data_IF_579257053649
#
_entry.id   IF_579257053649
#
_cell.length_a   1.000
_cell.length_b   1.000
_cell.length_c   1.000
_cell.angle_alpha   90.00
_cell.angle_beta   90.00
_cell.angle_gamma   90.00
#
_symmetry.space_group_name_H-M   'P 1'
#
loop_
_entity.id
_entity.type
_entity.pdbx_description
1 polymer ?
#
# COMPACT_ATOMS: atom_id res chain seq x y z
N UNK A 1 0.65 8.95 11.40
CA UNK A 1 1.22 9.50 12.82
C UNK A 1 0.43 8.44 13.93
N UNK A 2 -1.22 8.57 13.77
CA UNK A 2 -1.94 7.21 14.41
C UNK A 2 -1.98 5.94 14.82
N UNK A 3 -1.75 5.34 13.44
CA UNK A 3 -1.26 4.33 12.91
C UNK A 3 -0.03 3.82 13.66
N UNK A 4 1.01 4.66 13.59
CA UNK A 4 2.59 4.44 13.85
C UNK A 4 2.67 4.36 15.92
N UNK A 5 2.05 5.35 16.25
CA UNK A 5 1.72 5.69 17.67
C UNK A 5 0.83 4.04 18.65
N UNK A 6 0.28 3.62 17.68
CA UNK A 6 -0.31 2.73 17.87
C UNK A 6 0.33 1.13 17.57
N UNK A 7 1.24 1.48 17.12
CA UNK A 7 2.20 0.33 17.07
C UNK A 7 1.69 -0.45 15.84
N UNK A 8 1.43 0.03 14.67
CA UNK A 8 1.25 -0.53 13.58
C UNK A 8 2.21 -0.83 12.47
N UNK A 9 3.34 -0.40 12.76
CA UNK A 9 4.73 -0.34 12.04
C UNK A 9 5.77 -0.67 12.70
N UNK A 10 5.55 -1.52 14.35
CA UNK A 10 6.31 -1.54 15.39
C UNK A 10 6.78 -3.23 14.70
N UNK A 11 5.93 -4.12 14.20
CA UNK A 11 6.75 -5.42 13.56
C UNK A 11 8.02 -5.00 12.36
N UNK A 12 7.62 -4.21 11.89
CA UNK A 12 8.33 -3.94 10.33
C UNK A 12 9.09 -2.99 10.71
N UNK A 13 9.24 -1.78 11.80
CA UNK A 13 10.35 -0.67 11.33
C UNK A 13 10.70 -0.42 12.81
N UNK A 14 10.19 -1.68 14.08
CA UNK A 14 10.55 -1.50 15.44
C UNK A 14 10.21 -0.02 15.95
N UNK A 15 10.35 0.09 17.32
CA UNK A 15 9.85 1.21 18.08
C UNK A 15 11.10 1.63 19.30
N UNK A 16 10.74 2.64 19.71
CA UNK A 16 11.65 3.62 20.41
C UNK A 16 11.55 2.91 22.28
N UNK A 17 12.76 2.44 22.78
CA UNK A 17 12.27 1.82 24.31
C UNK A 17 13.63 2.64 25.25
N UNK A 18 13.36 3.21 26.28
CA UNK A 18 13.94 3.51 27.15
C UNK A 18 15.47 3.03 27.48
N UNK A 19 15.11 1.70 28.09
CA UNK A 19 15.98 0.93 27.87
C UNK A 19 17.09 0.51 27.16
N UNK A 20 16.56 0.55 26.04
CA UNK A 20 17.16 0.01 24.90
C UNK A 20 17.42 0.91 23.31
N UNK A 21 17.11 2.11 23.68
CA UNK A 21 17.19 3.27 22.91
C UNK A 21 15.67 3.28 21.75
N UNK A 22 16.22 1.74 21.25
CA UNK A 22 15.54 1.19 19.59
C UNK A 22 15.55 -0.04 20.11
N UNK A 23 14.35 -0.86 19.58
CA UNK A 23 14.32 -2.21 19.49
C UNK A 23 13.65 -2.31 18.32
N UNK A 24 14.53 -3.01 17.76
CA UNK A 24 14.48 -3.23 15.99
C UNK A 24 13.69 -3.79 15.64
N UNK A 25 12.84 -3.25 14.24
CA UNK A 25 11.78 -4.14 13.20
C UNK A 25 12.66 -5.27 12.42
N UNK A 26 11.54 -6.06 11.51
CA UNK A 26 12.24 -6.86 10.58
C UNK A 26 12.70 -6.16 9.57
N UNK A 27 12.76 -4.78 9.15
CA UNK A 27 13.48 -4.10 8.56
C UNK A 27 14.80 -3.13 9.11
N UNK A 28 15.80 -3.57 8.44
CA UNK A 28 16.73 -2.77 9.38
C UNK A 28 17.58 -1.54 9.10
N UNK A 29 17.10 -1.07 7.44
CA UNK A 29 17.18 0.04 7.48
C UNK A 29 16.03 0.31 6.60
N UNK A 30 15.61 1.40 6.78
CA UNK A 30 14.14 1.45 5.74
C UNK A 30 14.49 2.54 4.79
N UNK A 31 15.47 3.43 5.02
CA UNK A 31 16.08 4.16 3.57
C UNK A 31 16.30 3.11 2.65
N UNK A 32 16.57 2.30 3.11
CA UNK A 32 17.56 1.06 1.93
C UNK A 32 16.48 0.25 1.72
N UNK A 33 15.28 0.03 2.54
CA UNK A 33 15.00 -0.66 1.68
C UNK A 33 13.55 -0.36 0.93
N UNK A 34 13.17 1.42 1.17
CA UNK A 34 12.64 2.11 0.73
C UNK A 34 13.24 2.53 -0.70
N UNK A 35 14.49 2.94 -1.04
CA UNK A 35 15.14 2.81 -1.96
C UNK A 35 15.19 1.56 -2.85
N UNK A 36 15.13 0.45 -2.44
CA UNK A 36 15.06 -0.69 -3.37
C UNK A 36 13.85 -0.89 -3.64
N UNK A 37 12.84 -0.28 -3.34
CA UNK A 37 11.65 -0.93 -3.60
C UNK A 37 10.95 0.05 -4.89
N UNK A 38 11.06 1.31 -4.26
CA UNK A 38 10.52 2.93 -4.72
C UNK A 38 11.43 3.48 -6.04
N UNK A 39 12.64 3.00 -5.85
CA UNK A 39 13.79 3.23 -6.57
C UNK A 39 14.33 4.87 -6.64
N UNK A 40 13.53 5.55 -6.05
CA UNK A 40 13.67 7.23 -5.26
C UNK A 40 14.72 7.52 -4.01
N UNK A 41 14.92 8.52 -4.37
CA UNK A 41 15.61 8.80 -2.57
C UNK A 41 15.06 10.08 -1.57
N UNK A 42 15.14 10.28 -1.02
CA UNK A 42 14.66 11.07 0.12
C UNK A 42 13.10 11.22 0.31
N UNK A 43 12.73 9.89 0.11
CA UNK A 43 11.50 9.50 1.04
C UNK A 43 11.39 8.84 2.50
N UNK A 44 12.37 8.99 3.15
CA UNK A 44 13.05 8.31 4.55
C UNK A 44 13.80 9.48 4.96
N UNK A 45 13.62 9.82 6.22
CA UNK A 45 12.22 10.02 7.31
C UNK A 45 10.97 10.41 6.54
N UNK A 46 10.37 10.25 6.69
CA UNK A 46 8.71 11.13 6.04
C UNK A 46 8.97 12.33 7.33
N UNK A 47 9.02 12.53 8.33
CA UNK A 47 8.91 14.08 8.75
C UNK A 47 9.52 15.08 8.38
N UNK A 48 10.71 14.28 7.67
CA UNK A 48 11.53 15.47 6.88
C UNK A 48 11.57 15.75 5.45
N UNK A 49 11.11 14.82 4.52
CA UNK A 49 10.78 14.69 3.60
C UNK A 49 9.55 14.90 2.46
N UNK A 50 8.29 14.92 3.89
CA UNK A 50 6.41 14.81 3.11
C UNK A 50 6.49 16.19 2.44
N UNK A 51 7.43 17.16 2.75
CA UNK A 51 6.39 18.30 1.93
C UNK A 51 7.62 18.87 0.95
N UNK A 52 8.17 18.09 0.22
CA UNK A 52 8.83 18.06 -0.78
C UNK A 52 8.28 16.69 -1.72
N UNK A 53 7.30 16.35 -1.14
CA UNK A 53 7.23 14.98 -2.39
C UNK A 53 6.18 15.45 -3.56
N UNK A 54 6.39 14.88 -4.77
CA UNK A 54 5.59 15.12 -5.95
C UNK A 54 4.34 14.31 -5.33
N UNK A 55 3.38 14.04 -5.96
CA UNK A 55 1.72 13.49 -5.72
C UNK A 55 2.75 11.70 -6.08
N UNK A 56 3.09 11.71 -6.89
CA UNK A 56 3.57 10.34 -6.94
C UNK A 56 4.58 9.78 -6.35
N UNK A 57 5.42 10.81 -5.50
CA UNK A 57 6.09 10.25 -4.41
C UNK A 57 5.36 9.60 -2.96
N UNK A 58 4.22 10.38 -3.34
CA UNK A 58 2.95 10.51 -1.54
C UNK A 58 2.21 9.22 -2.15
N UNK A 59 2.33 9.00 -3.32
CA UNK A 59 0.97 7.28 -3.80
C UNK A 59 2.28 5.97 -3.21
N UNK A 60 3.53 6.27 -4.21
CA UNK A 60 4.61 5.45 -3.92
C UNK A 60 4.56 5.15 -2.39
N UNK A 61 4.85 5.91 -1.51
CA UNK A 61 5.06 5.96 -0.25
C UNK A 61 3.82 5.03 0.73
N UNK A 62 2.62 5.51 0.54
CA UNK A 62 0.92 4.95 0.35
C UNK A 62 1.57 2.92 0.64
N UNK A 63 1.69 3.11 -1.09
CA UNK A 63 1.58 1.55 -1.42
C UNK A 63 2.90 0.94 -0.48
N UNK A 64 4.35 1.51 -0.14
CA UNK A 64 5.18 0.76 0.21
C UNK A 64 5.23 0.97 1.99
N UNK A 65 4.12 1.59 2.77
CA UNK A 65 3.88 1.15 3.76
C UNK A 65 2.80 0.27 4.10
N UNK A 66 1.49 0.51 3.01
CA UNK A 66 0.51 -0.90 3.32
C UNK A 66 1.62 -2.20 3.39
N UNK A 67 2.24 -2.16 2.68
CA UNK A 67 3.61 -3.66 2.88
C UNK A 67 4.24 -4.01 4.42
N UNK A 68 4.23 -2.47 4.96
CA UNK A 68 4.63 -3.14 6.15
C UNK A 68 3.87 -3.13 7.64
N UNK A 69 2.77 -2.80 6.96
CA UNK A 69 1.56 -2.33 8.20
C UNK A 69 1.27 -3.56 8.77
N UNK A 70 0.99 -3.76 10.32
CA UNK A 70 0.34 -5.01 10.80
C UNK A 70 -0.22 -4.68 12.16
N UNK A 71 -1.87 -4.90 12.72
CA UNK A 71 -2.06 -4.62 13.64
C UNK A 71 -1.30 -5.03 14.64
N UNK A 72 -1.02 -4.99 15.44
CA UNK A 72 -0.39 -4.85 16.73
C UNK A 72 -1.95 -5.48 17.64
N UNK A 73 -1.25 -7.21 18.06
CA UNK A 73 -2.34 -8.08 18.89
C UNK A 73 -2.56 -8.18 20.90
N UNK A 74 -0.81 -8.71 21.10
CA UNK A 74 -0.64 -8.37 22.30
C UNK A 74 1.06 -8.05 21.91
N UNK A 75 1.36 -8.30 23.84
CA UNK A 75 2.57 -8.02 23.85
C UNK A 75 3.08 -6.93 25.57
N UNK A 76 4.21 -6.55 26.15
CA UNK A 76 4.19 -6.43 27.58
C UNK A 76 4.30 -5.04 27.46
N UNK A 77 3.23 -4.72 28.75
CA UNK A 77 3.58 -2.85 28.88
C UNK A 77 4.79 -2.57 29.82
N UNK A 78 5.60 -2.02 29.33
CA UNK A 78 6.98 -1.41 29.91
C UNK A 78 6.42 0.17 30.25
N UNK A 79 6.16 -0.22 31.62
CA UNK A 79 5.46 1.06 32.49
C UNK A 79 6.63 2.27 32.85
N UNK A 80 8.52 1.45 32.82
CA UNK A 80 9.23 2.53 32.90
C UNK A 80 9.30 3.92 32.35
N UNK A 81 9.39 5.00 33.11
CA UNK A 81 9.69 6.35 32.04
C UNK A 81 8.56 6.83 31.21
N UNK A 82 7.21 6.16 31.39
CA UNK A 82 6.56 6.44 30.04
C UNK A 82 6.73 5.38 28.79
N UNK A 83 7.45 4.26 28.59
CA UNK A 83 7.69 3.76 27.57
C UNK A 83 6.46 3.30 26.42
N UNK A 84 5.40 2.98 27.40
CA UNK A 84 4.14 2.01 26.52
C UNK A 84 4.67 0.60 26.47
N UNK A 85 3.69 -0.24 25.42
CA UNK A 85 3.23 -1.24 24.89
C UNK A 85 4.53 -1.88 24.23
N UNK A 86 5.31 -2.52 24.73
CA UNK A 86 6.24 -3.63 23.79
C UNK A 86 5.60 -4.72 22.83
N UNK A 87 5.44 -4.62 21.98
CA UNK A 87 4.34 -5.72 21.23
C UNK A 87 4.89 -6.56 20.07
N UNK A 88 4.39 -8.31 20.63
CA UNK A 88 5.15 -9.09 19.95
C UNK A 88 4.51 -10.11 19.26
N UNK A 89 3.16 -9.81 18.97
CA UNK A 89 2.45 -10.69 18.06
C UNK A 89 1.28 -9.52 17.19
N UNK A 90 1.66 -9.61 15.37
CA UNK A 90 0.88 -8.51 15.10
C UNK A 90 -0.01 -10.05 14.01
N UNK A 91 -1.53 -8.88 13.38
CA UNK A 91 -1.74 -9.23 12.42
C UNK A 91 -1.65 -8.67 11.03
N UNK A 92 -1.28 -8.78 10.33
CA UNK A 92 -0.66 -8.42 9.18
C UNK A 92 -2.23 -7.83 8.24
N UNK A 93 -3.08 -8.78 7.65
CA UNK A 93 -4.00 -8.59 7.38
C UNK A 93 -5.90 -7.39 7.63
N UNK A 94 -5.34 -7.46 8.88
CA UNK A 94 -6.30 -6.55 9.48
C UNK A 94 -5.62 -5.47 9.70
N UNK A 95 -3.93 -5.26 10.06
CA UNK A 95 -3.39 -3.97 9.57
C UNK A 95 -3.97 -3.37 8.51
N UNK A 96 -3.51 -4.46 7.41
CA UNK A 96 -3.35 -3.74 6.26
C UNK A 96 -5.17 -3.45 5.38
N UNK A 97 -6.30 -3.98 6.32
CA UNK A 97 -8.06 -3.18 6.16
C UNK A 97 -8.08 -2.35 6.66
N UNK A 98 -7.33 -2.18 7.80
CA UNK A 98 -7.66 -0.98 8.67
C UNK A 98 -6.88 0.29 8.03
N UNK A 99 -5.25 0.06 7.33
CA UNK A 99 -4.71 0.78 6.75
C UNK A 99 -5.01 1.32 5.21
N UNK A 100 -6.29 0.39 4.58
CA UNK A 100 -6.40 0.84 3.48
C UNK A 100 -7.70 1.52 3.71
N UNK A 101 -8.86 0.95 4.61
CA UNK A 101 -9.81 2.23 5.06
C UNK A 101 -9.96 3.17 5.51
N UNK A 102 -8.33 3.56 6.33
CA UNK A 102 -8.13 4.99 6.51
C UNK A 102 -7.38 6.14 5.44
N UNK A 103 -7.03 5.25 4.62
CA UNK A 103 -5.44 5.99 3.39
C UNK A 103 -7.22 6.16 2.55
N UNK A 104 -8.35 5.24 1.86
CA UNK A 104 -9.11 5.74 0.89
C UNK A 104 -9.62 6.51 1.89
N UNK A 105 -10.16 6.75 2.97
CA UNK A 105 -10.93 7.95 3.64
C UNK A 105 -10.68 9.09 3.29
N UNK A 106 -8.99 9.31 3.25
CA UNK A 106 -8.30 10.52 2.55
C UNK A 106 -8.50 10.76 1.15
N UNK A 107 -7.91 9.66 0.46
CA UNK A 107 -8.30 9.67 -0.83
C UNK A 107 -9.35 10.02 -1.45
N UNK A 108 -10.16 9.89 -0.96
CA UNK A 108 -11.77 10.14 -1.32
C UNK A 108 -11.78 11.97 -1.25
N UNK A 109 -11.27 12.63 -0.66
CA UNK A 109 -11.31 14.10 -0.51
C UNK A 109 -10.26 14.67 -1.34
N UNK A 110 -9.15 13.92 -2.02
CA UNK A 110 -8.17 14.73 -2.84
C UNK A 110 -8.61 14.56 -4.17
N UNK A 111 -8.27 15.80 -4.79
CA UNK A 111 -8.58 16.09 -5.94
C UNK A 111 -8.66 15.05 -7.23
N UNK A 112 -7.35 14.30 -7.10
CA UNK A 112 -6.84 13.32 -8.17
C UNK A 112 -7.97 12.25 -7.63
N UNK A 113 -8.79 11.48 -8.19
CA UNK A 113 -9.82 10.22 -7.80
C UNK A 113 -8.70 9.10 -7.40
N UNK A 114 -8.34 8.66 -6.51
CA UNK A 114 -7.56 7.60 -6.20
C UNK A 114 -7.82 6.75 -5.37
N UNK A 115 -7.67 5.10 -5.61
CA UNK A 115 -7.89 4.78 -4.65
C UNK A 115 -6.98 3.14 -4.13
N UNK A 116 -6.82 2.93 -2.98
CA UNK A 116 -5.90 1.82 -2.77
C UNK A 116 -6.79 0.60 -2.70
N UNK A 117 -6.13 -0.50 -3.20
CA UNK A 117 -6.07 -1.61 -3.85
C UNK A 117 -6.44 -2.96 -2.52
N UNK A 118 -7.24 -3.84 -2.56
CA UNK A 118 -7.04 -4.74 -1.55
C UNK A 118 -5.61 -5.46 -1.82
N UNK A 119 -4.90 -5.42 -2.68
CA UNK A 119 -3.39 -5.75 -3.13
C UNK A 119 -2.38 -4.73 -2.57
N UNK A 120 -2.42 -3.35 -2.42
CA UNK A 120 -1.70 -2.64 -2.17
C UNK A 120 -1.44 -1.74 -3.29
N UNK A 121 -1.99 -2.13 -4.25
CA UNK A 121 -1.62 -0.96 -5.32
C UNK A 121 -2.35 0.69 -5.39
N UNK A 122 -2.01 2.01 -5.65
CA UNK A 122 -2.96 2.83 -5.71
C UNK A 122 -3.21 2.71 -7.12
N UNK A 123 -4.10 2.66 -7.53
CA UNK A 123 -5.36 2.76 -8.88
C UNK A 123 -6.32 4.78 -8.63
N UNK A 124 -5.77 4.29 -9.79
CA UNK A 124 -6.80 5.61 -10.58
C UNK A 124 -8.31 5.12 -10.42
N UNK A 125 -9.34 5.55 -9.80
CA UNK A 125 -10.39 5.55 -9.63
C UNK A 125 -10.92 5.89 -11.16
N UNK A 126 -12.53 4.56 -11.38
CA UNK A 126 -12.76 5.06 -12.55
C UNK A 126 -13.70 6.12 -12.76
N UNK A 127 -14.00 6.68 -13.76
CA UNK A 127 -14.66 7.38 -14.26
C UNK A 127 -16.05 8.05 -14.14
N UNK A 128 -16.62 8.65 -13.97
CA UNK A 128 -18.34 8.28 -13.58
C UNK A 128 -19.02 7.58 -14.58
N UNK A 129 -19.61 6.72 -14.16
CA UNK A 129 -19.86 5.78 -15.44
C UNK A 129 -19.25 4.30 -15.78
N UNK A 130 -18.46 4.39 -15.31
CA UNK A 130 -17.74 2.93 -15.65
C UNK A 130 -17.10 2.41 -14.36
N UNK A 131 -17.65 2.73 -13.45
CA UNK A 131 -17.60 2.00 -12.01
C UNK A 131 -17.89 0.74 -12.28
N UNK A 132 -19.22 0.40 -12.58
CA UNK A 132 -19.49 -0.89 -12.78
C UNK A 132 -18.89 -1.63 -13.80
N UNK A 133 -18.49 -1.18 -14.86
CA UNK A 133 -17.17 -2.53 -16.07
C UNK A 133 -16.11 -2.81 -15.01
N UNK A 134 -15.33 -1.60 -14.42
CA UNK A 134 -14.44 -2.00 -13.20
C UNK A 134 -14.54 -2.77 -12.33
N UNK A 135 -15.36 -3.01 -12.15
CA UNK A 135 -16.33 -3.72 -10.12
C UNK A 135 -16.75 -5.21 -10.95
N UNK A 136 -17.21 -5.27 -12.08
CA UNK A 136 -18.13 -6.36 -12.59
C UNK A 136 -16.70 -7.87 -12.43
N UNK A 137 -17.90 -8.72 -11.86
CA UNK A 137 -16.74 -9.92 -12.10
C UNK A 137 -16.23 -10.69 -13.71
N UNK A 138 -14.98 -10.82 -13.50
CA UNK A 138 -14.76 -11.64 -14.99
C UNK A 138 -15.46 -12.95 -14.95
N UNK A 139 -16.26 -13.27 -16.62
CA UNK A 139 -17.18 -14.44 -16.61
C UNK A 139 -16.69 -15.33 -16.37
N UNK A 140 -15.72 -16.11 -16.29
CA UNK A 140 -14.50 -16.94 -16.33
C UNK A 140 -14.73 -17.78 -14.98
N UNK A 141 -14.32 -19.22 -15.24
CA UNK A 141 -13.72 -20.21 -13.90
C UNK A 141 -12.56 -20.58 -14.43
N UNK A 142 -11.66 -19.93 -15.82
CA UNK A 142 -10.47 -20.21 -15.41
C UNK A 142 -9.67 -19.25 -14.88
N UNK A 143 -8.66 -19.81 -13.54
CA UNK A 143 -8.35 -18.86 -12.86
C UNK A 143 -6.87 -18.59 -13.55
N UNK A 144 -6.65 -18.33 -14.87
CA UNK A 144 -5.43 -17.65 -16.21
C UNK A 144 -6.19 -16.59 -16.50
N UNK A 145 -7.41 -16.65 -16.77
CA UNK A 145 -8.52 -15.46 -18.10
C UNK A 145 -8.30 -14.48 -16.74
N UNK A 146 -9.47 -14.57 -15.58
CA UNK A 146 -9.38 -13.95 -14.44
C UNK A 146 -8.25 -13.05 -13.94
N UNK A 147 -6.88 -13.97 -13.68
CA UNK A 147 -5.20 -13.39 -13.66
C UNK A 147 -5.00 -12.07 -14.23
N UNK A 148 -5.40 -12.33 -15.61
CA UNK A 148 -5.19 -11.83 -17.05
C UNK A 148 -6.00 -10.74 -16.81
N UNK A 149 -6.94 -10.63 -16.66
CA UNK A 149 -8.05 -9.43 -16.70
C UNK A 149 -7.26 -8.21 -15.55
N UNK A 150 -7.83 -9.37 -14.40
CA UNK A 150 -6.97 -8.54 -12.85
C UNK A 150 -5.64 -7.44 -13.50
N UNK A 151 -4.95 -8.30 -13.57
CA UNK A 151 -3.36 -8.02 -14.25
C UNK A 151 -3.52 -6.63 -15.13
N UNK A 152 -4.37 -6.79 -16.40
CA UNK A 152 -4.38 -6.29 -17.26
C UNK A 152 -5.08 -4.59 -16.73
N UNK A 153 -6.74 -4.95 -15.71
CA UNK A 153 -7.24 -3.60 -15.45
C UNK A 153 -6.23 -3.20 -14.34
N UNK A 154 -5.39 -3.54 -13.39
CA UNK A 154 -4.68 -2.82 -12.42
C UNK A 154 -3.36 -2.12 -13.31
N UNK A 155 -2.90 -2.79 -14.17
CA UNK A 155 -1.97 -1.98 -14.90
C UNK A 155 -2.43 -0.59 -15.62
N UNK A 156 -3.60 -0.99 -16.12
CA UNK A 156 -4.39 0.22 -16.82
C UNK A 156 -4.71 1.22 -15.82
N UNK A 157 -4.80 0.97 -14.48
CA UNK A 157 -5.43 2.39 -13.58
C UNK A 157 -4.65 2.34 -12.68
N UNK A 158 -3.65 2.04 -12.68
CA UNK A 158 -1.89 2.14 -11.44
C UNK A 158 -1.94 3.63 -11.62
N UNK A 159 -1.37 4.33 -10.53
CA UNK A 159 -0.60 5.43 -10.50
C UNK A 159 0.84 5.32 -11.54
N UNK A 160 1.10 6.29 -12.00
CA UNK A 160 2.39 5.85 -12.76
C UNK A 160 2.52 5.84 -13.87
N UNK A 161 1.66 4.70 -14.38
CA UNK A 161 1.57 4.20 -15.66
C UNK A 161 1.47 5.00 -16.76
N UNK A 162 2.59 4.84 -17.58
CA UNK A 162 2.47 5.43 -18.65
C UNK A 162 1.51 5.54 -19.88
N UNK A 163 1.75 5.82 -21.11
CA UNK A 163 0.46 5.60 -21.76
C UNK A 163 0.96 4.31 -22.82
N UNK A 164 1.73 3.97 -23.00
CA UNK A 164 2.97 2.35 -23.01
C UNK A 164 2.18 0.98 -22.85
N UNK A 165 2.44 1.70 -21.26
CA UNK A 165 1.95 0.42 -20.03
C UNK A 165 0.18 0.37 -20.22
N UNK A 166 -0.63 1.67 -20.32
CA UNK A 166 -2.20 1.58 -20.74
C UNK A 166 -2.63 0.84 -21.79
N UNK A 167 -1.72 1.22 -22.67
CA UNK A 167 -2.02 0.40 -24.37
C UNK A 167 -1.39 -0.86 -24.11
N UNK A 168 -0.76 -1.12 -23.54
CA UNK A 168 -0.26 -2.86 -23.32
C UNK A 168 -0.93 -3.51 -22.79
N UNK A 169 -1.82 -2.98 -21.98
CA UNK A 169 -2.74 -3.66 -21.07
C UNK A 169 -4.03 -3.81 -21.62
N UNK A 170 -4.79 -2.78 -22.80
CA UNK A 170 -5.88 -3.07 -23.67
C UNK A 170 -5.25 -4.00 -24.67
N UNK A 171 -4.12 -4.26 -25.10
CA UNK A 171 -3.53 -5.54 -25.90
C UNK A 171 -3.91 -6.56 -25.18
N UNK A 172 -3.39 -6.64 -23.90
CA UNK A 172 -3.74 -7.83 -22.86
C UNK A 172 -5.30 -8.17 -22.51
N UNK A 173 -5.84 -7.52 -22.52
CA UNK A 173 -7.23 -7.92 -22.78
C UNK A 173 -8.05 -8.01 -23.99
N UNK A 174 -7.52 -7.47 -25.35
CA UNK A 174 -8.01 -8.41 -26.33
C UNK A 174 -7.15 -9.37 -27.00
N UNK A 175 -6.10 -10.04 -26.48
CA UNK A 175 -5.44 -11.33 -26.64
C UNK A 175 -6.10 -12.27 -25.45
N UNK A 176 -6.68 -11.74 -24.89
CA UNK A 176 -8.01 -12.85 -23.72
C UNK A 176 -9.28 -12.64 -24.41
N UNK A 177 -9.87 -12.19 -24.99
CA UNK A 177 -10.61 -12.07 -25.58
C UNK A 177 -10.74 -12.73 -26.78
N UNK A 178 -9.61 -12.95 -27.85
CA UNK A 178 -9.28 -13.66 -28.67
C UNK A 178 -9.12 -15.12 -28.32
N UNK A 179 -8.46 -15.09 -27.53
CA UNK A 179 -8.47 -16.81 -26.62
C UNK A 179 -10.06 -17.64 -26.11
N UNK A 180 -11.19 -16.66 -26.18
CA UNK A 180 -12.29 -16.90 -25.47
C UNK A 180 -13.15 -17.18 -26.57
N UNK A 181 -12.88 -16.90 -28.00
CA UNK A 181 -13.25 -17.01 -29.41
C UNK A 181 -13.43 -18.20 -30.06
#
# INVERSE_FOLDING_TARGET
RQLEIDGYFSEAFGFWCVDADHIEGNVKDIELEMLLTIRKKNLWPISEYASSYTEDDFLDVIEFLYQYVSKPIDGTMHSYNGCGMHWETFNKKDGQNLFREKINAVLEHYKNKFELSQNGEVLHKPEEGFEQIFNADVPSKDSNIVGRVDAATTNFRRHGSSLDDRRQAVRDLADVLEYLR
#
